data_IF_601916787691
#
_entry.id   IF_601916787691
#
_cell.length_a   1.000
_cell.length_b   1.000
_cell.length_c   1.000
_cell.angle_alpha   90.00
_cell.angle_beta   90.00
_cell.angle_gamma   90.00
#
_symmetry.space_group_name_H-M   'P 1'
#
loop_
_entity.id
_entity.type
_entity.pdbx_description
1 polymer ?
#
# COMPACT_ATOMS: atom_id res chain seq x y z
N UNK A 1 -14.74 22.42 -3.11
CA UNK A 1 -15.08 20.77 -3.60
C UNK A 1 -14.60 20.37 -2.96
N UNK A 2 -15.47 18.97 -2.59
CA UNK A 2 -14.36 17.98 -1.43
C UNK A 2 -13.75 16.95 -2.44
N UNK A 3 -12.28 16.77 -1.72
CA UNK A 3 -11.61 15.47 -2.05
C UNK A 3 -11.08 14.76 -1.27
N UNK A 4 -10.96 13.07 -1.30
CA UNK A 4 -10.40 12.14 -0.20
C UNK A 4 -8.87 12.48 -0.67
N UNK A 5 -8.40 13.19 0.68
CA UNK A 5 -7.15 12.96 0.96
C UNK A 5 -6.49 11.88 1.33
N UNK A 6 -6.28 11.00 1.94
CA UNK A 6 -5.56 9.80 2.53
C UNK A 6 -6.63 8.62 3.17
N UNK A 7 -6.20 7.23 2.46
CA UNK A 7 -5.97 6.50 3.48
C UNK A 7 -5.05 6.14 4.59
N UNK A 8 -5.54 5.94 5.36
CA UNK A 8 -4.27 6.36 6.86
C UNK A 8 -4.40 4.26 7.52
N UNK A 9 -2.86 4.13 7.59
CA UNK A 9 -2.79 2.69 8.23
C UNK A 9 -2.42 3.17 9.46
N UNK A 10 -2.66 2.38 10.66
CA UNK A 10 -1.99 2.43 11.86
C UNK A 10 -0.44 1.07 11.06
N UNK A 11 0.45 1.73 11.79
CA UNK A 11 1.98 0.90 11.21
C UNK A 11 2.89 0.20 12.17
N UNK A 12 3.36 -0.14 12.63
CA UNK A 12 4.24 -0.53 13.38
C UNK A 12 5.84 -0.18 13.56
N UNK A 13 5.98 -0.23 11.68
CA UNK A 13 7.23 0.21 11.00
C UNK A 13 6.70 0.97 9.78
N UNK A 14 5.89 2.82 10.09
CA UNK A 14 5.80 2.92 8.77
C UNK A 14 6.51 3.36 7.64
N UNK A 15 7.67 3.58 7.98
CA UNK A 15 8.56 3.94 6.94
C UNK A 15 8.31 2.39 5.81
N UNK A 16 9.02 1.35 6.56
CA UNK A 16 9.24 0.00 5.47
C UNK A 16 7.89 -0.13 5.58
N UNK A 17 6.54 -0.18 5.90
CA UNK A 17 5.88 -0.56 5.19
C UNK A 17 4.75 0.66 3.89
N UNK A 18 5.42 2.13 4.35
CA UNK A 18 5.44 3.10 3.06
C UNK A 18 6.35 2.57 1.89
N UNK A 19 7.19 2.59 2.13
CA UNK A 19 8.19 1.78 0.82
C UNK A 19 7.82 0.55 -0.11
N UNK A 20 7.28 -0.60 0.81
CA UNK A 20 6.56 -1.38 0.11
C UNK A 20 5.52 -0.92 -0.49
N UNK A 21 4.41 -0.29 -0.20
CA UNK A 21 3.14 -0.10 -0.47
C UNK A 21 3.87 1.01 -2.17
N UNK A 22 4.93 2.03 -2.20
CA UNK A 22 5.40 2.74 -2.84
C UNK A 22 6.24 1.80 -4.26
N UNK A 23 6.55 0.49 -3.97
CA UNK A 23 7.23 -0.26 -4.46
C UNK A 23 6.48 -1.24 -5.14
N UNK A 24 4.85 -1.24 -4.47
CA UNK A 24 4.33 -2.03 -5.36
C UNK A 24 3.14 -1.46 -6.38
N UNK A 25 3.15 -0.18 -6.38
CA UNK A 25 2.74 0.75 -7.38
C UNK A 25 3.72 1.89 -8.30
N UNK A 26 5.20 1.38 -8.20
CA UNK A 26 5.92 2.00 -8.85
C UNK A 26 6.07 3.03 -8.66
N UNK A 27 5.55 3.68 -7.33
CA UNK A 27 5.57 5.06 -6.76
C UNK A 27 7.49 5.50 -5.93
N UNK A 28 7.66 6.67 -6.09
CA UNK A 28 8.48 7.05 -5.70
C UNK A 28 8.96 6.87 -4.09
N UNK A 29 9.77 6.22 -3.92
CA UNK A 29 10.19 6.04 -2.05
C UNK A 29 10.34 7.21 -1.57
N UNK A 30 9.24 7.32 -0.58
CA UNK A 30 9.68 9.40 -0.23
C UNK A 30 10.05 8.55 1.35
N UNK A 31 11.10 9.71 1.98
CA UNK A 31 11.38 10.07 2.61
C UNK A 31 11.38 11.36 3.09
N UNK A 32 11.57 11.93 4.34
CA UNK A 32 11.23 13.46 4.57
C UNK A 32 12.12 14.13 4.05
N UNK A 33 11.91 15.31 3.03
CA UNK A 33 13.20 16.25 2.25
C UNK A 33 13.77 16.79 3.41
N UNK A 34 15.32 17.23 2.77
CA UNK A 34 16.00 17.48 4.21
C UNK A 34 15.72 18.81 4.32
N UNK A 35 14.88 19.85 3.79
CA UNK A 35 14.69 21.03 4.50
C UNK A 35 13.31 20.44 5.69
N UNK A 36 12.76 19.93 5.16
CA UNK A 36 11.16 19.29 6.32
C UNK A 36 12.02 18.68 7.16
N UNK A 37 12.94 18.02 7.07
CA UNK A 37 13.09 16.99 8.46
C UNK A 37 13.94 18.24 9.13
N UNK A 38 14.61 18.59 8.77
CA UNK A 38 15.29 19.89 9.79
C UNK A 38 14.69 21.01 10.31
N UNK A 39 13.69 21.28 9.86
CA UNK A 39 12.55 22.13 10.44
C UNK A 39 11.89 21.87 11.31
N UNK A 40 11.39 19.98 11.55
CA UNK A 40 10.88 19.33 12.57
C UNK A 40 11.85 18.88 13.77
N UNK A 41 13.12 18.75 13.32
CA UNK A 41 14.04 18.85 14.25
C UNK A 41 14.68 19.86 14.66
N UNK A 42 14.37 21.05 14.47
CA UNK A 42 14.58 22.53 15.26
C UNK A 42 13.33 22.31 15.79
N UNK A 43 12.15 22.06 15.48
CA UNK A 43 10.73 21.92 16.55
C UNK A 43 11.00 21.33 17.85
N UNK A 44 11.99 20.56 17.77
CA UNK A 44 12.28 19.80 19.13
C UNK A 44 11.33 17.85 19.02
N UNK A 45 11.27 17.58 17.48
CA UNK A 45 11.11 16.28 16.81
C UNK A 45 12.75 15.39 17.08
N UNK A 46 12.37 14.00 17.30
CA UNK A 46 13.56 13.35 16.75
C UNK A 46 13.37 12.57 15.40
N UNK A 47 14.58 11.86 15.74
CA UNK A 47 14.69 11.07 14.45
C UNK A 47 13.49 10.14 14.44
N UNK A 48 13.43 9.32 15.31
CA UNK A 48 12.30 8.20 16.03
C UNK A 48 11.07 9.23 15.80
N UNK A 49 10.77 10.02 16.21
CA UNK A 49 9.19 10.64 15.82
C UNK A 49 9.40 11.21 14.21
N UNK A 50 9.66 11.28 13.46
CA UNK A 50 9.73 11.35 12.11
C UNK A 50 9.44 9.96 11.19
N UNK A 51 10.03 9.29 11.46
CA UNK A 51 10.26 7.46 11.23
C UNK A 51 8.65 7.43 11.52
N UNK A 52 8.10 7.50 12.10
CA UNK A 52 6.42 7.52 12.92
C UNK A 52 5.86 7.55 12.00
N UNK A 53 5.50 8.27 10.88
CA UNK A 53 4.75 8.28 9.80
C UNK A 53 5.60 7.72 8.22
N UNK A 54 4.42 7.59 7.53
CA UNK A 54 5.37 7.31 5.95
C UNK A 54 4.38 7.22 4.98
N UNK A 55 4.79 7.66 3.82
CA UNK A 55 3.60 8.27 2.51
C UNK A 55 3.91 7.71 1.38
N UNK A 56 3.00 6.88 0.94
CA UNK A 56 3.25 6.55 -0.48
C UNK A 56 1.99 7.18 -1.29
N UNK A 57 2.50 7.95 -2.36
CA UNK A 57 1.54 8.76 -2.90
C UNK A 57 2.47 8.59 -4.90
N UNK A 58 0.92 8.77 -5.72
CA UNK A 58 1.27 8.89 -6.95
C UNK A 58 2.25 10.16 -7.24
N UNK A 59 3.62 10.20 -8.07
CA UNK A 59 3.75 11.30 -8.01
C UNK A 59 3.23 12.68 -9.29
N UNK A 60 2.17 12.17 -9.51
CA UNK A 60 1.21 13.09 -10.53
C UNK A 60 -0.34 13.48 -9.51
N UNK A 61 -0.35 13.24 -8.27
CA UNK A 61 -1.23 13.76 -7.65
C UNK A 61 -2.71 12.89 -7.95
N UNK A 62 -2.32 11.98 -8.27
CA UNK A 62 -3.51 10.76 -8.84
C UNK A 62 -4.42 10.05 -7.53
N UNK A 63 -5.20 10.33 -7.19
CA UNK A 63 -6.27 9.61 -6.10
C UNK A 63 -5.91 9.83 -4.98
N UNK A 64 -6.33 8.91 -3.79
CA UNK A 64 -6.16 9.60 -2.41
C UNK A 64 -4.45 8.82 -1.99
N UNK A 65 -4.04 9.52 -1.19
CA UNK A 65 -2.84 8.95 -0.76
C UNK A 65 -2.41 7.71 0.28
N UNK A 66 -1.92 7.10 0.25
CA UNK A 66 -1.71 6.26 1.34
C UNK A 66 -0.43 6.41 2.50
N UNK A 67 -1.18 6.95 3.86
CA UNK A 67 -0.25 7.20 4.61
C UNK A 67 -0.19 6.06 6.14
N UNK A 68 1.07 6.23 6.20
CA UNK A 68 1.32 5.39 7.30
C UNK A 68 1.73 5.92 9.05
N UNK A 69 1.00 5.74 10.20
CA UNK A 69 1.37 6.41 10.61
C UNK A 69 1.58 5.40 12.43
N UNK A 70 2.01 5.70 13.30
CA UNK A 70 2.46 4.92 14.14
C UNK A 70 1.67 5.52 15.53
N UNK A 71 0.73 5.24 16.14
CA UNK A 71 0.05 6.02 16.86
C UNK A 71 0.94 5.79 18.26
N UNK A 72 0.67 6.24 19.60
CA UNK A 72 1.21 5.98 21.07
C UNK A 72 1.12 4.97 21.85
N UNK A 73 0.73 3.70 20.73
CA UNK A 73 0.58 2.35 21.29
C UNK A 73 0.08 1.18 20.39
N UNK A 74 0.27 0.05 20.58
CA UNK A 74 -0.11 -0.86 19.47
C UNK A 74 -2.02 -0.67 18.76
N UNK A 75 -2.18 -0.82 17.81
CA UNK A 75 -3.66 -0.60 17.56
C UNK A 75 -4.00 -2.22 17.99
N UNK A 76 -5.21 -1.87 18.34
CA UNK A 76 -6.10 -3.15 18.74
C UNK A 76 -6.51 -3.45 17.94
N UNK A 77 -6.87 -3.98 16.68
CA UNK A 77 -7.30 -4.72 15.88
C UNK A 77 -6.96 -4.41 14.30
N UNK A 78 -7.30 -4.80 13.52
CA UNK A 78 -6.91 -4.40 12.29
C UNK A 78 -7.29 -3.39 11.83
N UNK A 79 -6.99 -2.79 10.54
CA UNK A 79 -7.49 -1.66 10.11
C UNK A 79 -8.99 -2.98 8.94
N UNK A 80 -10.25 -2.18 9.44
CA UNK A 80 -11.31 -3.15 8.35
C UNK A 80 -11.40 -2.13 7.44
N UNK A 81 -10.48 -2.07 6.82
CA UNK A 81 -10.60 -1.31 5.14
C UNK A 81 -10.23 -2.36 4.07
N UNK A 82 -10.33 -2.71 2.98
CA UNK A 82 -9.87 -3.65 2.04
C UNK A 82 -9.35 -2.84 1.15
N UNK A 83 -8.15 -3.43 0.41
CA UNK A 83 -7.73 -2.18 -0.72
C UNK A 83 -7.83 -3.47 -2.17
N UNK A 84 -7.86 -3.19 -3.06
CA UNK A 84 -7.85 -4.10 -4.52
C UNK A 84 -6.74 -3.21 -5.15
N UNK A 85 -5.76 -4.34 -5.86
CA UNK A 85 -4.60 -3.66 -6.35
C UNK A 85 -5.02 -4.21 -7.34
N UNK A 86 -4.37 -3.48 -8.84
CA UNK A 86 -5.02 -3.78 -9.94
C UNK A 86 -3.81 -3.93 -11.35
N UNK A 87 -3.43 -5.00 -11.41
CA UNK A 87 -2.24 -5.15 -12.78
C UNK A 87 -2.52 -4.89 -13.88
N UNK A 88 -1.65 -3.87 -14.46
CA UNK A 88 -2.32 -3.14 -15.40
C UNK A 88 -2.27 -3.86 -16.75
N UNK A 89 -3.18 -3.56 -17.33
CA UNK A 89 -3.55 -4.82 -18.65
C UNK A 89 -2.82 -4.40 -19.37
N UNK A 90 -2.40 -5.31 -20.28
CA UNK A 90 -1.59 -4.97 -21.69
C UNK A 90 -2.62 -5.35 -23.04
N UNK A 91 -2.01 -4.43 -24.16
CA UNK A 91 -3.03 -4.08 -25.33
C UNK A 91 -4.02 -3.72 -25.42
N UNK A 92 -4.45 -3.05 -24.78
CA UNK A 92 -5.70 -1.95 -24.52
C UNK A 92 -6.54 -2.87 -24.14
N UNK A 93 -6.91 -4.09 -23.51
CA UNK A 93 -7.29 -5.46 -22.58
C UNK A 93 -7.77 -4.80 -21.27
N UNK A 94 -9.06 -4.86 -20.90
CA UNK A 94 -9.98 -4.69 -19.84
C UNK A 94 -9.14 -4.95 -18.64
N UNK A 95 -8.78 -6.11 -18.19
CA UNK A 95 -8.24 -6.92 -17.03
C UNK A 95 -6.72 -7.71 -17.70
N UNK A 96 -5.61 -7.38 -16.73
CA UNK A 96 -4.38 -8.23 -17.12
C UNK A 96 -4.97 -10.07 -17.14
N UNK A 97 -4.00 -10.61 -17.91
CA UNK A 97 -4.14 -11.94 -17.65
C UNK A 97 -3.88 -12.88 -16.25
N UNK A 98 -4.18 -13.92 -16.45
CA UNK A 98 -4.31 -14.96 -15.31
C UNK A 98 -2.61 -14.72 -14.94
N UNK A 99 -1.56 -14.78 -16.24
CA UNK A 99 -0.38 -15.16 -16.07
C UNK A 99 0.69 -13.74 -15.45
N UNK A 100 -0.34 -12.69 -15.64
CA UNK A 100 0.12 -11.54 -15.68
C UNK A 100 0.10 -11.30 -13.81
N UNK A 101 -1.22 -11.18 -13.46
CA UNK A 101 -1.37 -11.46 -11.69
C UNK A 101 -0.59 -12.32 -11.13
N UNK A 102 -0.01 -13.93 -11.55
CA UNK A 102 0.01 -14.30 -11.19
C UNK A 102 1.82 -13.97 -10.75
N UNK A 103 2.16 -13.55 -12.00
CA UNK A 103 3.94 -12.93 -11.74
C UNK A 103 4.30 -11.68 -10.88
N UNK A 104 2.49 -10.88 -10.81
CA UNK A 104 3.19 -9.64 -10.18
C UNK A 104 2.92 -10.48 -8.79
N UNK A 105 2.19 -11.26 -8.13
CA UNK A 105 1.71 -11.77 -7.01
C UNK A 105 3.46 -12.69 -6.34
N UNK A 106 4.15 -13.01 -7.49
CA UNK A 106 5.45 -13.78 -7.31
C UNK A 106 6.23 -12.06 -6.63
N UNK A 107 6.44 -10.97 -7.97
CA UNK A 107 6.88 -9.86 -7.24
C UNK A 107 6.32 -9.31 -6.40
N UNK A 108 5.56 -9.21 -5.94
CA UNK A 108 5.04 -8.73 -4.34
C UNK A 108 5.08 -9.79 -3.07
N UNK A 109 5.08 -11.48 -3.32
CA UNK A 109 5.75 -11.80 -1.96
C UNK A 109 7.57 -11.69 -2.41
N UNK A 110 8.01 -11.42 -3.35
CA UNK A 110 9.41 -10.68 -3.27
C UNK A 110 9.54 -9.53 -2.40
N UNK A 111 8.65 -8.55 -2.31
CA UNK A 111 8.90 -7.46 -1.61
C UNK A 111 8.28 -7.67 0.01
N UNK A 112 7.70 -8.48 0.27
CA UNK A 112 7.94 -8.99 1.53
C UNK A 112 6.27 -9.56 1.75
N UNK A 113 5.27 -8.71 1.09
CA UNK A 113 3.96 -9.79 0.88
C UNK A 113 3.54 -10.89 0.96
N UNK A 114 2.76 -11.52 1.78
CA UNK A 114 2.24 -13.15 2.25
C UNK A 114 0.63 -13.54 1.34
N UNK A 115 1.03 -14.26 0.72
CA UNK A 115 -0.13 -15.18 0.37
C UNK A 115 -0.95 -15.59 1.54
N UNK A 116 -2.32 -15.63 1.17
CA UNK A 116 -3.38 -16.00 1.90
C UNK A 116 -3.86 -16.86 1.07
N UNK A 117 -4.57 -16.48 -0.40
CA UNK A 117 -5.24 -17.68 -0.63
C UNK A 117 -5.19 -16.99 -2.01
N UNK A 118 -5.69 -17.75 -3.32
CA UNK A 118 -6.44 -17.54 -4.41
C UNK A 118 -8.12 -18.06 -4.36
N UNK A 119 -8.78 -16.77 -4.97
CA UNK A 119 -10.00 -16.54 -4.97
C UNK A 119 -10.31 -16.78 -6.44
N UNK A 120 -10.97 -18.03 -6.99
CA UNK A 120 -11.83 -18.31 -8.51
C UNK A 120 -12.84 -18.25 -7.85
N UNK A 121 -13.93 -17.57 -8.23
CA UNK A 121 -15.40 -18.39 -8.22
C UNK A 121 -16.18 -17.54 -9.00
N UNK A 122 -17.33 -17.62 -9.39
CA UNK A 122 -18.37 -17.23 -10.48
C UNK A 122 -19.07 -16.27 -9.46
N UNK A 123 -19.85 -15.23 -10.00
CA UNK A 123 -20.91 -14.44 -9.29
C UNK A 123 -21.87 -14.15 -10.31
N UNK A 124 -22.51 -14.92 -11.23
CA UNK A 124 -23.53 -15.10 -12.13
C UNK A 124 -23.30 -15.30 -13.41
N UNK A 125 -22.98 -13.84 -13.67
CA UNK A 125 -22.27 -13.54 -15.34
C UNK A 125 -20.49 -13.49 -15.24
N UNK A 126 -20.75 -12.95 -13.28
CA UNK A 126 -18.78 -12.10 -13.73
C UNK A 126 -17.88 -13.04 -12.74
N UNK A 127 -17.06 -13.14 -13.73
CA UNK A 127 -15.98 -14.68 -13.02
C UNK A 127 -15.09 -13.45 -12.14
N UNK A 128 -14.58 -13.98 -10.81
CA UNK A 128 -14.15 -13.23 -9.68
C UNK A 128 -12.54 -14.20 -9.78
N UNK A 129 -11.30 -13.61 -10.12
CA UNK A 129 -9.76 -14.22 -9.46
C UNK A 129 -9.42 -13.51 -9.37
N UNK A 130 -8.63 -13.50 -8.16
CA UNK A 130 -7.50 -12.65 -7.42
C UNK A 130 -7.12 -13.49 -6.46
N UNK A 131 -5.89 -12.73 -5.99
CA UNK A 131 -5.08 -13.56 -4.50
C UNK A 131 -5.27 -12.61 -3.41
N UNK A 132 -5.80 -12.99 -2.97
CA UNK A 132 -5.93 -12.04 -1.03
C UNK A 132 -4.46 -12.80 -0.87
N UNK A 133 -4.45 -11.09 0.12
CA UNK A 133 -2.45 -11.19 0.03
C UNK A 133 -2.86 -10.50 1.65
N UNK A 134 -1.07 -10.08 2.03
CA UNK A 134 -1.02 -9.81 3.39
C UNK A 134 0.30 -8.65 2.82
N UNK A 135 0.00 -7.34 3.35
CA UNK A 135 1.75 -6.46 3.51
C UNK A 135 2.26 -6.82 4.36
N UNK A 136 3.62 -6.57 4.70
CA UNK A 136 4.49 -7.20 5.67
C UNK A 136 4.27 -6.88 7.34
N UNK A 137 3.10 -6.25 7.43
CA UNK A 137 2.56 -5.65 8.79
C UNK A 137 0.95 -6.99 8.85
N UNK A 138 0.63 -7.37 8.00
CA UNK A 138 -0.36 -8.21 8.07
C UNK A 138 -1.70 -7.54 7.34
N UNK A 139 -1.95 -6.46 7.03
CA UNK A 139 -2.82 -5.88 6.43
C UNK A 139 -3.67 -6.48 5.00
N UNK A 140 -4.78 -6.69 4.63
CA UNK A 140 -5.32 -7.76 3.77
C UNK A 140 -5.59 -6.82 2.82
N UNK A 141 -5.04 -7.28 1.34
CA UNK A 141 -5.45 -6.42 0.08
C UNK A 141 -5.66 -7.81 -0.83
N UNK A 142 -6.24 -7.52 -2.36
CA UNK A 142 -6.37 -8.24 -2.96
C UNK A 142 -5.58 -7.88 -4.52
N UNK A 143 -4.71 -8.59 -4.87
CA UNK A 143 -4.29 -8.29 -6.38
C UNK A 143 -5.17 -9.08 -7.88
N UNK A 144 -5.28 -8.53 -8.47
CA UNK A 144 -6.63 -8.88 -9.18
C UNK A 144 -5.82 -8.34 -10.92
#
# INVERSE_FOLDING_TARGET
MNRLGNITFYADDPRALSHFWADVFGYPRLDWPDDMRRQQLDAGLTDDDLDRRGLAEDPEGRGPRLYFHHADGSKRGRNRLHIDVSVAPVDGARRATAEAVDAEKDRLVGLGASVVRLVEQQWGAWPERYWQMRDPEGNEFCLQ
#
